data_IF_188585778244
#
_entry.id   IF_188585778244
#
_cell.length_a   1.000
_cell.length_b   1.000
_cell.length_c   1.000
_cell.angle_alpha   90.00
_cell.angle_beta   90.00
_cell.angle_gamma   90.00
#
_symmetry.space_group_name_H-M   'P 1'
#
loop_
_entity.id
_entity.type
_entity.pdbx_description
1 polymer ?
#
# COMPACT_ATOMS: atom_id res chain seq x y z
N UNK A 1 25.17 -35.78 -12.11
CA UNK A 1 24.52 -34.94 -10.80
C UNK A 1 23.86 -34.10 -11.60
N UNK A 2 22.48 -34.43 -11.85
CA UNK A 2 21.42 -33.68 -11.96
C UNK A 2 20.69 -33.04 -10.87
N UNK A 3 20.80 -31.67 -11.39
CA UNK A 3 20.13 -30.36 -11.01
C UNK A 3 18.54 -30.75 -10.78
N UNK A 4 18.08 -31.27 -9.77
CA UNK A 4 16.46 -31.11 -9.77
C UNK A 4 15.94 -29.61 -9.49
N UNK A 5 15.47 -28.89 -10.80
CA UNK A 5 15.23 -27.63 -10.45
C UNK A 5 14.32 -27.83 -9.81
N UNK A 6 13.59 -26.71 -8.76
CA UNK A 6 12.99 -26.29 -7.97
C UNK A 6 12.07 -26.28 -8.88
N UNK A 7 10.68 -26.33 -8.70
CA UNK A 7 9.67 -25.25 -9.20
C UNK A 7 9.71 -23.91 -8.87
N UNK A 8 9.51 -22.89 -10.08
CA UNK A 8 9.95 -21.31 -9.56
C UNK A 8 8.62 -20.39 -9.03
N UNK A 9 7.83 -21.25 -8.68
CA UNK A 9 6.36 -21.45 -8.21
C UNK A 9 6.36 -21.91 -6.66
N UNK A 10 6.35 -20.83 -5.46
CA UNK A 10 6.42 -21.34 -4.06
C UNK A 10 5.39 -22.44 -3.90
N UNK A 11 4.79 -23.43 -4.04
CA UNK A 11 3.68 -24.35 -3.25
C UNK A 11 2.83 -23.35 -2.95
N UNK A 12 1.45 -22.48 -3.55
CA UNK A 12 0.47 -21.92 -3.44
C UNK A 12 0.00 -22.96 -2.20
N UNK A 13 0.55 -22.00 -0.74
CA UNK A 13 0.38 -22.82 0.60
C UNK A 13 -1.24 -23.55 0.42
N UNK A 14 -0.92 -25.06 0.66
CA UNK A 14 -2.54 -25.82 0.74
C UNK A 14 -3.27 -24.60 2.15
N UNK A 15 -4.20 -24.15 1.39
CA UNK A 15 -4.88 -23.22 1.98
C UNK A 15 -4.54 -23.74 4.06
N UNK A 16 -4.44 -22.81 4.19
CA UNK A 16 -3.98 -22.77 6.23
C UNK A 16 -5.68 -23.42 6.58
N UNK A 17 -5.49 -24.68 7.31
CA UNK A 17 -6.07 -25.59 7.86
C UNK A 17 -7.29 -24.65 9.03
N UNK A 18 -6.69 -23.15 8.94
CA UNK A 18 -7.82 -22.56 10.18
C UNK A 18 -8.60 -21.41 8.60
N UNK A 19 -9.86 -21.59 8.47
CA UNK A 19 -10.31 -20.73 7.76
C UNK A 19 -10.73 -19.35 8.88
N UNK A 20 -9.90 -18.66 8.67
CA UNK A 20 -9.92 -17.08 9.29
C UNK A 20 -11.76 -16.72 9.37
N UNK A 21 -12.77 -16.57 10.57
CA UNK A 21 -13.93 -17.11 10.35
C UNK A 21 -14.38 -14.76 10.64
N UNK A 22 -14.01 -14.33 9.48
CA UNK A 22 -14.43 -13.22 9.42
C UNK A 22 -16.18 -13.37 10.05
N UNK A 23 -16.72 -12.55 11.37
CA UNK A 23 -17.88 -12.58 11.29
C UNK A 23 -18.99 -12.62 9.98
N UNK A 24 -20.22 -13.22 9.80
CA UNK A 24 -21.22 -12.89 8.72
C UNK A 24 -21.64 -11.07 8.43
N UNK A 25 -21.73 -10.64 9.77
CA UNK A 25 -22.27 -9.13 9.81
C UNK A 25 -21.13 -8.42 9.09
N UNK A 26 -19.89 -8.93 9.15
CA UNK A 26 -18.73 -8.28 8.91
C UNK A 26 -18.81 -8.35 7.21
N UNK A 27 -18.74 -9.14 6.84
CA UNK A 27 -18.61 -9.82 5.28
C UNK A 27 -19.92 -9.07 4.52
N UNK A 28 -21.20 -9.13 5.46
CA UNK A 28 -22.45 -9.06 5.15
C UNK A 28 -22.18 -7.28 4.45
N UNK A 29 -21.18 -6.30 4.94
CA UNK A 29 -20.71 -4.85 5.49
C UNK A 29 -20.17 -4.93 4.25
N UNK A 30 -19.00 -5.59 4.09
CA UNK A 30 -18.50 -5.20 2.85
C UNK A 30 -18.94 -5.56 1.49
N UNK A 31 -19.60 -6.63 1.86
CA UNK A 31 -20.68 -7.13 0.26
C UNK A 31 -21.24 -5.94 -0.43
N UNK A 32 -22.12 -5.39 1.05
CA UNK A 32 -22.80 -4.10 0.15
C UNK A 32 -22.66 -3.11 0.01
N UNK A 33 -21.29 -3.08 1.13
CA UNK A 33 -19.90 -1.33 0.20
C UNK A 33 -19.39 -1.75 -1.67
N UNK A 34 -19.36 -3.04 -1.61
CA UNK A 34 -18.71 -3.37 -2.92
C UNK A 34 -19.81 -3.29 -3.70
N UNK A 35 -21.17 -4.06 -3.28
CA UNK A 35 -21.76 -4.06 -4.62
C UNK A 35 -22.65 -2.49 -5.04
N UNK A 36 -22.30 -1.59 -3.38
CA UNK A 36 -23.06 -0.16 -3.47
C UNK A 36 -21.89 0.83 -4.72
N UNK A 37 -20.66 0.90 -4.86
CA UNK A 37 -19.88 1.12 -5.51
C UNK A 37 -20.04 0.56 -6.82
N UNK A 38 -19.57 -0.39 -7.24
CA UNK A 38 -20.15 -1.22 -8.47
C UNK A 38 -21.37 -0.75 -9.07
N UNK A 39 -22.86 -0.16 -7.74
CA UNK A 39 -24.22 0.12 -8.73
C UNK A 39 -23.73 1.68 -8.80
N UNK A 40 -22.86 2.40 -8.09
CA UNK A 40 -22.92 3.81 -8.16
C UNK A 40 -21.92 4.39 -9.10
N UNK A 41 -21.37 3.06 -9.77
CA UNK A 41 -20.32 3.58 -10.50
C UNK A 41 -18.75 4.52 -10.24
N UNK A 42 -18.82 3.85 -8.69
CA UNK A 42 -17.08 4.75 -7.90
C UNK A 42 -16.35 3.79 -8.19
N UNK A 43 -15.51 4.65 -8.81
CA UNK A 43 -13.89 3.66 -9.47
C UNK A 43 -13.28 3.37 -7.93
N UNK A 44 -12.90 2.83 -7.78
CA UNK A 44 -12.02 2.01 -6.41
C UNK A 44 -11.26 0.29 -6.65
N UNK A 45 -10.27 0.65 -6.13
CA UNK A 45 -9.67 -0.76 -5.76
C UNK A 45 -9.35 -1.30 -4.17
N UNK A 46 -10.02 -2.50 -4.35
CA UNK A 46 -9.27 -3.32 -2.51
C UNK A 46 -8.06 -3.24 -2.74
N UNK A 47 -7.48 -2.90 -1.12
CA UNK A 47 -5.76 -2.94 -1.02
C UNK A 47 -5.77 -3.68 0.27
N UNK A 48 -5.37 -3.23 0.80
CA UNK A 48 -4.65 -3.97 1.87
C UNK A 48 -4.55 -5.39 2.29
N UNK A 49 -4.90 -5.90 3.65
CA UNK A 49 -4.37 -7.36 3.77
C UNK A 49 -5.56 -8.26 2.82
N UNK A 50 -6.70 -8.02 1.92
CA UNK A 50 -6.96 -8.58 1.03
C UNK A 50 -6.23 -8.79 -0.13
N UNK A 51 -5.71 -7.63 -1.07
CA UNK A 51 -5.08 -7.54 -2.25
C UNK A 51 -3.78 -8.24 -1.72
N UNK A 52 -2.92 -8.47 -0.58
CA UNK A 52 -1.86 -9.29 -0.15
C UNK A 52 -2.07 -11.14 -0.43
N UNK A 53 -3.57 -10.83 0.23
CA UNK A 53 -3.82 -12.32 -0.12
C UNK A 53 -4.08 -12.90 -1.22
N UNK A 54 -4.88 -11.74 -2.36
CA UNK A 54 -4.93 -12.30 -4.09
C UNK A 54 -3.35 -12.45 -4.70
N UNK A 55 -2.53 -11.57 -4.37
CA UNK A 55 -1.17 -11.79 -4.85
C UNK A 55 0.00 -12.19 -4.30
N UNK A 56 -0.30 -13.42 -3.25
CA UNK A 56 0.38 -13.94 -1.88
C UNK A 56 0.07 -15.36 -1.88
N UNK A 57 -1.53 -15.15 -1.87
CA UNK A 57 -2.13 -16.52 -0.93
C UNK A 57 -1.96 -16.78 0.64
N UNK A 58 -1.42 -15.25 1.12
CA UNK A 58 -1.38 -15.98 2.08
C UNK A 58 -2.88 -14.99 3.31
N UNK A 59 -3.34 -15.62 3.49
CA UNK A 59 -4.56 -15.83 4.65
C UNK A 59 -4.40 -14.88 5.89
N UNK A 60 -4.85 -13.68 6.22
CA UNK A 60 -4.77 -12.95 7.40
C UNK A 60 -6.50 -12.25 7.71
N UNK A 61 -6.45 -12.45 9.16
CA UNK A 61 -7.00 -12.06 9.74
C UNK A 61 -7.04 -10.57 9.64
N UNK A 62 -8.49 -9.86 8.99
CA UNK A 62 -8.56 -8.40 8.95
C UNK A 62 -9.73 -7.83 9.11
N UNK A 63 -9.91 -6.85 9.81
CA UNK A 63 -10.81 -6.23 10.54
C UNK A 63 -11.89 -5.01 9.81
N UNK A 64 -11.08 -4.97 8.80
CA UNK A 64 -11.08 -3.57 8.09
C UNK A 64 -11.00 -3.86 6.55
N UNK A 65 -12.45 -3.88 5.67
CA UNK A 65 -11.89 -3.53 3.88
C UNK A 65 -11.37 -2.06 3.95
N UNK A 66 -9.76 -2.01 3.04
CA UNK A 66 -9.10 -1.20 2.30
C UNK A 66 -9.53 -0.81 1.30
N UNK A 67 -10.56 0.02 0.78
CA UNK A 67 -10.47 0.18 -0.69
C UNK A 67 -9.86 1.99 -1.25
N UNK A 68 -9.02 1.82 -1.90
CA UNK A 68 -8.58 3.00 -2.78
C UNK A 68 -9.51 3.31 -3.53
N UNK A 69 -8.77 4.40 -3.34
CA UNK A 69 -10.26 5.59 -4.33
C UNK A 69 -9.32 7.37 -4.77
N UNK A 70 -9.30 7.75 -5.77
CA UNK A 70 -9.08 9.39 -5.90
C UNK A 70 -9.75 9.78 -5.18
N UNK A 71 -9.54 10.91 -4.59
CA UNK A 71 -9.92 11.84 -3.52
C UNK A 71 -11.79 12.15 -4.27
N UNK A 72 -11.56 12.03 -5.51
CA UNK A 72 -13.23 12.47 -6.22
C UNK A 72 -13.92 11.40 -5.61
N UNK A 73 -13.45 10.63 -6.38
CA UNK A 73 -14.06 8.96 -5.81
C UNK A 73 -14.85 8.83 -4.58
N UNK A 74 -13.54 9.08 -3.66
CA UNK A 74 -14.42 9.25 -1.69
C UNK A 74 -14.97 10.06 -1.75
N UNK A 75 -15.33 11.37 -2.38
CA UNK A 75 -15.95 12.20 -1.92
C UNK A 75 -17.61 11.67 -2.40
N UNK A 76 -17.86 10.96 -3.71
CA UNK A 76 -18.73 10.18 -4.18
C UNK A 76 -18.88 9.37 -3.08
N UNK A 77 -18.42 8.17 -3.29
CA UNK A 77 -18.56 6.78 -2.04
C UNK A 77 -18.69 7.64 -0.98
N UNK A 78 -18.43 8.49 -0.09
CA UNK A 78 -19.37 9.03 1.02
C UNK A 78 -20.76 9.34 0.99
N UNK A 79 -20.81 10.44 0.04
CA UNK A 79 -21.86 10.84 0.02
C UNK A 79 -22.92 9.46 -0.62
N UNK A 80 -23.01 8.37 -1.12
CA UNK A 80 -23.28 7.18 -1.08
C UNK A 80 -23.71 6.38 0.16
N UNK A 81 -22.97 6.47 0.69
CA UNK A 81 -22.21 5.50 1.78
C UNK A 81 -23.21 6.42 3.34
N UNK A 82 -23.67 7.64 3.10
CA UNK A 82 -24.63 8.10 4.10
C UNK A 82 -25.68 7.98 3.94
N UNK A 83 -26.12 7.88 2.14
CA UNK A 83 -27.40 7.86 1.44
C UNK A 83 -27.62 6.66 2.41
N UNK A 84 -26.93 5.19 2.11
CA UNK A 84 -27.38 4.20 2.73
C UNK A 84 -27.30 3.99 4.30
N UNK A 85 -27.33 5.13 4.71
CA UNK A 85 -27.21 5.38 6.38
C UNK A 85 -26.10 4.29 6.88
N UNK A 86 -24.94 5.04 6.85
CA UNK A 86 -23.41 4.53 7.05
C UNK A 86 -23.33 6.15 7.95
N UNK A 87 -22.14 5.50 9.06
CA UNK A 87 -22.07 7.06 9.60
C UNK A 87 -20.90 6.83 8.34
N UNK A 88 -20.25 8.06 8.47
CA UNK A 88 -19.34 8.60 8.22
C UNK A 88 -18.91 9.56 8.51
N UNK A 89 -17.12 9.25 8.91
CA UNK A 89 -16.13 9.89 9.29
C UNK A 89 -15.18 10.33 8.47
N UNK A 90 -14.68 11.62 8.66
CA UNK A 90 -12.98 12.05 8.23
C UNK A 90 -12.01 11.94 9.51
N UNK A 91 -11.13 10.65 9.25
CA UNK A 91 -10.45 10.50 10.26
C UNK A 91 -9.09 11.23 9.48
N UNK A 92 -8.97 11.61 8.32
CA UNK A 92 -7.48 12.37 8.18
C UNK A 92 -7.32 13.35 6.57
N UNK A 93 -8.12 14.07 6.46
CA UNK A 93 -8.79 14.83 5.32
C UNK A 93 -7.61 14.40 4.39
N UNK A 94 -6.09 14.17 4.64
CA UNK A 94 -5.02 14.29 3.62
C UNK A 94 -5.52 12.67 2.82
N UNK A 95 -6.06 11.85 3.46
CA UNK A 95 -5.67 10.67 2.91
C UNK A 95 -6.85 9.31 3.62
N UNK A 96 -7.69 9.62 4.91
CA UNK A 96 -8.50 8.31 5.29
C UNK A 96 -9.43 8.68 5.86
N UNK A 97 -10.79 8.07 5.20
CA UNK A 97 -11.87 8.26 5.59
C UNK A 97 -12.68 7.09 5.99
N UNK A 98 -13.25 7.25 6.89
CA UNK A 98 -14.10 5.76 7.25
C UNK A 98 -15.68 6.00 6.95
N UNK A 99 -16.61 4.55 6.70
CA UNK A 99 -17.84 4.37 6.75
C UNK A 99 -18.13 3.14 7.87
N UNK A 100 -18.76 3.38 9.22
CA UNK A 100 -19.21 2.27 9.93
C UNK A 100 -20.70 1.87 9.33
N UNK A 101 -20.17 1.00 10.09
CA UNK A 101 -22.39 0.45 10.60
C UNK A 101 -22.11 -0.72 11.92
N UNK A 102 -22.50 -0.32 12.84
CA UNK A 102 -22.00 -0.39 13.87
C UNK A 102 -21.17 -0.95 14.52
N UNK A 103 -20.10 -1.82 14.99
CA UNK A 103 -18.57 -1.78 15.73
C UNK A 103 -17.81 -2.32 13.85
N UNK A 104 -18.25 -2.40 12.84
CA UNK A 104 -17.50 -2.89 11.39
C UNK A 104 -17.36 -1.18 11.02
N UNK A 105 -16.56 -1.15 9.71
CA UNK A 105 -16.01 -0.40 9.51
C UNK A 105 -15.24 -0.38 7.85
N UNK A 106 -15.38 0.37 7.14
CA UNK A 106 -14.75 0.14 5.55
C UNK A 106 -13.71 1.79 5.62
N UNK A 107 -12.39 1.03 5.55
CA UNK A 107 -11.71 2.34 5.22
C UNK A 107 -11.36 2.84 3.58
N UNK A 108 -11.35 4.53 3.48
CA UNK A 108 -11.49 4.75 2.31
C UNK A 108 -10.21 5.88 1.94
N UNK A 109 -9.61 5.18 1.37
CA UNK A 109 -7.54 5.48 1.13
C UNK A 109 -7.70 6.34 0.21
N UNK A 110 -7.11 7.60 -0.03
CA UNK A 110 -6.93 8.59 -0.84
C UNK A 110 -5.45 8.68 -1.29
N UNK A 111 -4.69 8.20 -0.23
CA UNK A 111 -3.40 8.00 -0.75
C UNK A 111 -2.86 7.70 0.87
N UNK A 112 -1.34 7.71 1.69
CA UNK A 112 -0.50 7.28 2.49
C UNK A 112 -0.68 8.44 3.77
N UNK A 113 -0.36 8.06 4.64
CA UNK A 113 -0.76 9.30 5.80
C UNK A 113 0.60 10.57 5.48
N UNK A 114 1.87 10.60 4.96
CA UNK A 114 2.78 11.47 4.96
C UNK A 114 2.44 12.23 3.16
N UNK A 115 1.59 12.01 2.65
CA UNK A 115 1.11 13.09 1.74
C UNK A 115 2.00 12.60 0.35
N UNK A 116 3.09 11.29 0.27
CA UNK A 116 3.83 11.09 -0.27
C UNK A 116 3.43 10.97 -1.50
N UNK A 117 2.35 9.87 -1.73
CA UNK A 117 1.33 8.94 -2.32
C UNK A 117 0.46 9.64 -2.36
N UNK A 118 -0.39 9.70 -3.42
CA UNK A 118 -1.47 10.18 -3.73
C UNK A 118 -2.61 8.86 -4.85
N UNK A 119 -3.95 8.25 -4.40
CA UNK A 119 -4.03 7.73 -4.86
C UNK A 119 -4.73 8.13 -6.35
N UNK A 120 -4.17 7.61 -7.49
CA UNK A 120 -4.41 8.49 -8.92
C UNK A 120 -5.14 7.08 -10.25
N UNK A 121 -5.82 7.89 -11.13
CA UNK A 121 -6.74 6.95 -11.92
C UNK A 121 -5.75 5.90 -12.61
N UNK A 122 -4.80 6.12 -12.25
CA UNK A 122 -3.81 4.93 -13.09
C UNK A 122 -3.81 3.98 -12.04
N UNK A 123 -3.57 4.12 -11.26
CA UNK A 123 -3.95 3.08 -9.36
C UNK A 123 -4.83 1.93 -9.75
N UNK A 124 -6.24 3.06 -9.78
CA UNK A 124 -7.14 2.45 -10.40
C UNK A 124 -7.67 1.78 -11.80
N UNK A 125 -6.76 2.26 -12.37
CA UNK A 125 -7.24 1.55 -14.28
C UNK A 125 -6.01 0.49 -14.25
N UNK A 126 -5.44 0.29 -13.56
CA UNK A 126 -4.28 -1.43 -13.16
C UNK A 126 -5.12 -2.17 -12.31
N UNK A 127 -5.81 -1.86 -11.87
CA UNK A 127 -6.33 -3.11 -10.73
C UNK A 127 -7.11 -4.08 -11.16
N UNK A 128 -6.94 -5.18 -10.78
CA UNK A 128 -6.69 -6.51 -11.18
C UNK A 128 -8.11 -7.25 -10.56
N UNK A 129 -9.24 -8.35 -11.98
CA UNK A 129 -10.37 -8.68 -11.47
C UNK A 129 -9.91 -9.45 -10.13
N UNK A 130 -10.85 -9.90 -8.71
CA UNK A 130 -10.54 -10.61 -8.14
C UNK A 130 -11.99 -10.93 -7.33
N UNK A 131 -11.97 -12.16 -6.03
CA UNK A 131 -13.69 -12.27 -5.42
C UNK A 131 -12.97 -12.00 -4.34
N UNK A 132 -13.67 -11.08 -3.84
CA UNK A 132 -13.63 -10.66 -2.21
C UNK A 132 -14.97 -10.97 -1.30
N UNK A 133 -14.47 -12.34 -0.74
CA UNK A 133 -15.67 -12.73 0.22
C UNK A 133 -17.18 -12.56 -0.75
N UNK A 134 -16.89 -13.49 -1.62
CA UNK A 134 -17.56 -14.77 -2.84
C UNK A 134 -18.41 -12.76 -3.91
N UNK A 135 -17.29 -11.80 -3.74
CA UNK A 135 -18.23 -10.75 -4.58
C UNK A 135 -17.09 -10.36 -5.40
N UNK A 136 -17.56 -10.45 -6.94
CA UNK A 136 -16.49 -10.10 -8.16
C UNK A 136 -16.04 -8.37 -7.81
N UNK A 137 -14.88 -8.06 -7.55
CA UNK A 137 -14.48 -6.99 -7.67
C UNK A 137 -12.66 -6.86 -7.73
N UNK A 138 -12.24 -6.02 -7.89
CA UNK A 138 -10.96 -5.20 -8.18
C UNK A 138 -9.96 -5.26 -7.39
N UNK A 139 -8.63 -5.85 -7.17
CA UNK A 139 -8.00 -5.53 -6.07
C UNK A 139 -6.81 -4.86 -7.03
N UNK A 140 -5.72 -3.53 -5.71
CA UNK A 140 -4.97 -3.27 -6.51
C UNK A 140 -4.10 -3.98 -6.94
N UNK A 141 -3.47 -3.37 -8.48
CA UNK A 141 -1.90 -4.27 -8.35
C UNK A 141 -1.27 -4.49 -7.98
N UNK A 142 0.17 -5.33 -8.46
CA UNK A 142 1.02 -5.91 -7.11
C UNK A 142 1.59 -4.62 -6.88
N UNK A 143 1.94 -3.59 -7.93
CA UNK A 143 3.23 -2.69 -7.77
C UNK A 143 2.71 -1.98 -6.82
N UNK A 144 1.57 -1.12 -6.77
CA UNK A 144 0.79 -0.28 -6.17
C UNK A 144 0.57 -0.50 -4.61
N UNK A 145 0.36 -2.07 -4.45
CA UNK A 145 0.54 -2.65 -3.35
C UNK A 145 1.57 -2.50 -2.90
N UNK A 146 2.48 -2.99 -3.36
CA UNK A 146 3.88 -2.96 -3.07
C UNK A 146 4.60 -1.53 -2.54
N UNK A 147 4.33 -0.87 -3.20
CA UNK A 147 4.66 0.67 -3.05
C UNK A 147 3.93 1.33 -2.20
N UNK A 148 2.96 1.15 -1.52
CA UNK A 148 1.98 1.53 -0.32
C UNK A 148 2.73 0.97 0.57
N UNK A 149 3.65 -0.08 0.95
CA UNK A 149 3.95 -0.59 1.85
C UNK A 149 5.36 -0.11 2.22
N UNK A 150 6.12 0.53 0.86
CA UNK A 150 7.47 0.63 1.67
C UNK A 150 7.47 1.75 2.14
N UNK A 151 6.20 2.78 2.43
CA UNK A 151 6.12 4.01 3.22
C UNK A 151 5.07 4.05 4.47
N UNK A 152 5.04 2.61 5.08
CA UNK A 152 5.12 2.23 6.43
C UNK A 152 5.95 1.54 6.82
N UNK A 153 6.55 2.68 7.16
CA UNK A 153 7.98 2.38 7.97
C UNK A 153 7.71 3.39 9.89
N UNK A 154 6.59 3.27 10.20
CA UNK A 154 6.88 3.70 11.52
C UNK A 154 7.44 2.84 12.28
N UNK A 155 7.52 3.80 13.53
CA UNK A 155 7.64 3.09 15.39
C UNK A 155 6.49 2.02 15.42
N UNK A 156 5.66 2.31 15.40
CA UNK A 156 3.81 1.83 15.61
C UNK A 156 3.65 0.73 14.47
N UNK A 157 4.29 1.13 13.32
CA UNK A 157 3.99 -0.40 12.74
C UNK A 157 5.03 -0.07 11.46
N UNK A 158 5.34 -1.67 11.06
CA UNK A 158 6.47 -1.70 9.99
C UNK A 158 5.39 -3.42 9.11
N UNK A 159 5.81 -2.44 7.71
CA UNK A 159 4.85 -3.39 6.64
C UNK A 159 6.03 -4.61 6.49
N UNK A 160 7.16 -4.05 6.56
CA UNK A 160 8.15 -5.59 6.45
C UNK A 160 8.01 -6.50 5.90
N UNK A 161 7.29 -7.68 6.27
CA UNK A 161 7.05 -9.10 6.74
C UNK A 161 5.83 -9.08 5.02
N UNK A 162 4.55 -7.81 4.99
CA UNK A 162 4.19 -7.91 3.62
C UNK A 162 5.08 -7.11 2.22
N UNK A 163 5.83 -6.39 2.52
CA UNK A 163 7.03 -6.18 1.47
C UNK A 163 7.35 -7.61 0.92
N UNK A 164 8.07 -8.34 1.82
CA UNK A 164 9.20 -9.74 1.52
C UNK A 164 8.01 -10.76 1.37
N UNK A 165 7.13 -11.15 1.44
CA UNK A 165 5.92 -12.00 1.18
C UNK A 165 5.84 -11.34 -0.40
N UNK A 166 5.25 -9.96 -0.67
CA UNK A 166 4.86 -9.57 -1.96
C UNK A 166 6.46 -10.34 -3.05
N UNK A 167 7.48 -9.52 -2.57
CA UNK A 167 8.60 -9.68 -3.31
C UNK A 167 9.01 -11.65 -3.69
N UNK A 168 8.81 -12.57 -2.59
CA UNK A 168 9.06 -13.51 -2.73
C UNK A 168 7.70 -13.92 -3.91
N UNK A 169 6.58 -14.02 -3.54
CA UNK A 169 5.51 -14.58 -4.41
C UNK A 169 5.40 -14.13 -5.86
N UNK A 170 5.51 -13.11 -5.73
CA UNK A 170 5.27 -12.20 -7.53
C UNK A 170 6.20 -11.40 -7.99
N UNK A 171 7.80 -11.19 -6.99
CA UNK A 171 8.87 -10.69 -7.76
C UNK A 171 8.93 -10.53 -9.21
N UNK A 172 9.18 -11.53 -9.27
CA UNK A 172 9.55 -12.09 -11.11
C UNK A 172 8.33 -11.54 -11.99
N UNK A 173 7.66 -11.58 -11.26
CA UNK A 173 6.34 -11.29 -12.43
C UNK A 173 6.13 -9.48 -12.59
N UNK A 174 6.58 -8.26 -11.31
CA UNK A 174 6.11 -7.28 -11.23
C UNK A 174 6.90 -6.58 -12.37
N UNK A 175 5.94 -5.78 -12.90
CA UNK A 175 6.06 -4.53 -13.85
C UNK A 175 7.64 -3.77 -12.89
N UNK A 176 8.36 -4.19 -13.16
CA UNK A 176 9.68 -2.92 -11.75
C UNK A 176 9.67 -1.54 -12.37
N UNK A 177 9.65 -1.54 -14.10
CA UNK A 177 9.24 0.22 -15.07
C UNK A 177 8.18 0.83 -13.98
N UNK A 178 7.44 0.31 -13.69
CA UNK A 178 5.86 0.88 -12.64
C UNK A 178 6.34 1.30 -11.53
N UNK A 179 7.38 -0.13 -10.74
CA UNK A 179 7.70 0.05 -9.33
C UNK A 179 8.46 1.74 -9.45
N UNK A 180 9.81 1.60 -10.04
CA UNK A 180 10.42 2.88 -10.19
C UNK A 180 9.91 4.00 -10.56
N UNK A 181 8.67 4.02 -11.34
CA UNK A 181 7.83 5.22 -11.49
C UNK A 181 7.34 5.27 -10.29
N UNK A 182 6.81 4.54 -9.77
CA UNK A 182 5.60 4.92 -7.84
C UNK A 182 6.88 5.09 -7.22
N UNK A 183 8.10 4.81 -7.22
CA UNK A 183 8.89 5.53 -6.04
C UNK A 183 9.75 6.52 -6.11
N UNK A 184 10.09 6.81 -7.31
CA UNK A 184 9.85 8.26 -7.84
C UNK A 184 12.15 8.61 -7.40
N UNK A 185 11.73 9.69 -6.51
CA UNK A 185 12.81 10.03 -5.79
C UNK A 185 13.08 8.85 -4.77
N UNK A 186 11.85 8.26 -4.27
CA UNK A 186 12.44 7.74 -2.89
C UNK A 186 12.77 6.40 -3.20
N UNK A 187 13.52 6.27 -4.57
CA UNK A 187 14.27 5.02 -4.34
C UNK A 187 14.86 3.85 -3.43
N UNK A 188 15.46 4.88 -3.09
CA UNK A 188 16.50 4.12 -1.37
C UNK A 188 15.16 3.37 -0.68
N UNK A 189 14.48 3.86 -0.26
CA UNK A 189 13.28 2.57 0.40
C UNK A 189 13.03 1.86 -0.40
N UNK A 190 13.18 1.40 -1.62
CA UNK A 190 12.97 0.35 -2.50
C UNK A 190 14.38 -0.38 -2.69
N UNK A 191 15.32 -0.02 -2.26
CA UNK A 191 16.83 -0.50 -2.21
C UNK A 191 16.85 -1.80 -0.88
N UNK A 192 16.71 -0.67 0.21
CA UNK A 192 16.40 -0.95 1.63
C UNK A 192 15.42 -1.85 2.03
N UNK A 193 14.24 -1.74 1.32
CA UNK A 193 13.30 -3.25 1.19
C UNK A 193 13.95 -4.25 0.15
N UNK A 194 14.33 -4.41 -0.85
CA UNK A 194 14.90 -5.25 -1.32
C UNK A 194 16.36 -5.98 -0.63
N UNK A 195 17.11 -5.21 -0.31
CA UNK A 195 18.13 -5.64 1.11
C UNK A 195 17.60 -6.55 2.11
N UNK A 196 15.93 -6.00 2.47
CA UNK A 196 15.78 -6.79 4.19
C UNK A 196 15.11 -7.78 3.53
N UNK A 197 14.57 -7.88 2.31
CA UNK A 197 13.93 -8.93 1.39
C UNK A 197 15.02 -10.43 1.46
N UNK A 198 16.38 -9.36 0.97
CA UNK A 198 17.57 -10.62 0.75
C UNK A 198 17.87 -10.91 1.98
N UNK A 199 17.97 -10.05 3.27
CA UNK A 199 18.17 -10.74 4.14
C UNK A 199 17.29 -11.64 4.82
N UNK A 200 15.96 -11.83 4.90
CA UNK A 200 14.77 -12.27 5.32
C UNK A 200 15.12 -13.82 4.12
N UNK A 201 15.13 -13.38 2.83
CA UNK A 201 15.15 -14.83 2.19
C UNK A 201 16.56 -15.32 1.11
N UNK A 202 17.36 -15.33 1.75
CA UNK A 202 18.82 -15.21 1.47
C UNK A 202 19.01 -16.07 0.03
N UNK A 203 18.09 -17.34 0.09
CA UNK A 203 18.24 -18.10 -1.14
C UNK A 203 17.71 -17.61 -2.01
N UNK A 204 16.77 -16.95 -1.99
CA UNK A 204 15.56 -16.09 -3.23
C UNK A 204 15.82 -14.91 -3.65
N UNK A 205 16.66 -14.43 -3.79
CA UNK A 205 17.68 -13.15 -4.51
C UNK A 205 16.93 -13.25 -6.09
N UNK A 206 16.93 -14.31 -6.67
CA UNK A 206 16.42 -14.68 -8.11
C UNK A 206 15.21 -14.11 -8.33
N UNK A 207 13.96 -14.21 -7.32
CA UNK A 207 12.82 -13.15 -7.26
C UNK A 207 12.69 -11.85 -8.20
N UNK A 208 13.65 -11.04 -7.18
CA UNK A 208 14.08 -9.85 -8.04
C UNK A 208 15.04 -9.78 -9.33
N UNK A 209 14.80 -9.49 -10.49
CA UNK A 209 15.54 -9.43 -11.73
C UNK A 209 16.67 -9.07 -11.40
N UNK A 210 18.28 -9.82 -11.77
CA UNK A 210 19.39 -9.33 -11.55
C UNK A 210 19.40 -7.32 -12.10
N UNK A 211 18.62 -6.71 -12.96
CA UNK A 211 19.36 -5.58 -13.91
C UNK A 211 18.58 -4.72 -12.82
N UNK A 212 17.43 -5.32 -11.87
CA UNK A 212 16.83 -4.34 -10.72
C UNK A 212 17.88 -4.20 -9.85
N UNK A 213 18.44 -5.32 -9.29
CA UNK A 213 19.14 -5.07 -8.21
C UNK A 213 20.44 -4.13 -8.59
N UNK A 214 21.19 -4.34 -10.36
CA UNK A 214 22.21 -3.67 -10.69
C UNK A 214 22.09 -2.02 -10.71
N UNK A 215 20.77 -2.12 -11.16
CA UNK A 215 20.84 -0.86 -11.64
C UNK A 215 20.10 0.25 -10.10
N UNK A 216 20.06 -0.30 -8.58
CA UNK A 216 19.48 0.35 -7.45
C UNK A 216 21.18 0.28 -6.55
N UNK A 217 22.13 -0.79 -7.16
CA UNK A 217 23.07 -0.75 -6.38
C UNK A 217 24.37 0.71 -6.98
N UNK A 218 24.15 0.47 -8.54
CA UNK A 218 25.06 1.57 -9.44
C UNK A 218 24.14 3.28 -8.78
N UNK A 219 23.20 2.93 -9.00
CA UNK A 219 22.43 4.87 -8.07
C UNK A 219 22.77 4.81 -7.23
N UNK A 220 22.89 3.45 -6.10
CA UNK A 220 23.76 4.22 -4.71
C UNK A 220 24.97 4.09 -4.59
N UNK A 221 25.92 4.20 -5.50
CA UNK A 221 27.01 4.02 -5.52
C UNK A 221 27.41 5.43 -6.05
N UNK A 222 26.93 6.09 -7.20
CA UNK A 222 26.62 7.38 -7.33
C UNK A 222 26.38 8.42 -6.32
N UNK A 223 26.02 8.24 -5.58
CA UNK A 223 25.59 9.43 -4.14
C UNK A 223 26.15 9.03 -2.73
N UNK A 224 27.07 7.58 -2.96
CA UNK A 224 27.21 7.29 -1.63
C UNK A 224 28.83 7.74 -1.18
N UNK A 225 29.01 9.04 -0.42
CA UNK A 225 29.82 9.71 -0.26
C UNK A 225 30.31 10.96 -0.64
N UNK A 226 28.67 11.52 -1.23
CA UNK A 226 29.19 12.44 -1.69
C UNK A 226 28.00 13.28 -0.92
N UNK A 227 28.66 14.51 -0.04
CA UNK A 227 27.53 15.78 0.46
C UNK A 227 27.13 16.42 -0.56
N UNK A 228 25.54 16.00 -0.41
CA UNK A 228 24.61 17.48 -1.18
C UNK A 228 23.96 18.22 -0.37
N UNK A 229 24.46 19.30 -0.25
CA UNK A 229 23.90 20.36 0.84
C UNK A 229 22.30 20.71 -0.15
N UNK A 230 22.04 19.90 -1.12
CA UNK A 230 20.63 20.42 -1.48
C UNK A 230 19.83 19.38 -1.36
N UNK A 231 20.46 18.25 -0.94
CA UNK A 231 18.90 17.28 -0.39
C UNK A 231 18.39 17.34 0.64
N UNK A 232 17.42 17.00 0.67
CA UNK A 232 16.36 17.70 1.82
C UNK A 232 16.05 16.19 2.84
N UNK A 233 15.99 16.98 4.35
CA UNK A 233 15.62 15.81 5.46
C UNK A 233 14.71 15.11 5.37
N UNK A 234 14.65 13.86 5.12
CA UNK A 234 13.36 12.93 4.39
C UNK A 234 13.11 12.22 5.53
N UNK A 235 13.53 12.44 7.26
CA UNK A 235 13.30 11.38 8.64
C UNK A 235 11.82 11.46 8.57
N UNK A 236 10.98 12.94 8.71
CA UNK A 236 9.68 13.27 8.78
C UNK A 236 8.50 12.59 8.11
N UNK A 237 9.01 12.45 6.68
CA UNK A 237 8.34 11.77 5.79
C UNK A 237 8.20 9.99 6.42
N UNK A 238 8.80 9.48 6.86
CA UNK A 238 9.08 8.29 7.65
C UNK A 238 8.62 8.09 9.00
N UNK A 239 8.91 8.61 10.16
CA UNK A 239 8.20 8.80 10.96
C UNK A 239 8.61 10.44 11.85
N UNK A 240 7.31 11.27 11.85
CA UNK A 240 7.57 12.58 11.93
C UNK A 240 7.86 12.49 13.80
N UNK A 241 7.67 11.41 14.74
CA UNK A 241 7.68 11.41 16.32
C UNK A 241 8.85 10.96 16.49
N UNK A 242 9.31 9.86 15.40
CA UNK A 242 11.04 9.77 16.03
C UNK A 242 11.93 10.41 15.63
N UNK A 243 11.77 11.30 14.60
CA UNK A 243 12.63 12.27 13.83
C UNK A 243 12.16 14.03 14.29
N UNK A 244 11.49 13.57 15.70
CA UNK A 244 11.07 15.11 15.86
C UNK A 244 12.17 15.54 15.95
N UNK A 245 13.21 15.18 16.94
CA UNK A 245 14.34 16.49 17.35
C UNK A 245 15.19 16.77 16.53
N UNK A 246 15.09 16.05 15.04
CA UNK A 246 15.62 16.27 13.89
C UNK A 246 15.11 17.81 13.62
N UNK A 247 13.57 18.06 13.51
CA UNK A 247 13.11 19.11 13.26
C UNK A 247 13.09 20.21 13.82
N UNK A 248 12.91 19.80 15.45
CA UNK A 248 12.59 20.74 16.16
C UNK A 248 13.88 21.11 17.32
N UNK A 249 15.39 20.11 17.38
CA UNK A 249 16.50 20.58 18.54
C UNK A 249 17.09 21.04 16.79
N UNK A 250 17.69 20.30 15.76
CA UNK A 250 18.53 20.29 14.66
C UNK A 250 17.96 21.25 13.44
N UNK A 251 17.03 22.28 13.65
CA UNK A 251 16.70 22.67 12.69
C UNK A 251 16.05 22.44 11.18
N UNK A 252 16.34 20.67 11.54
CA UNK A 252 15.78 20.32 9.95
C UNK A 252 14.57 20.41 9.22
N UNK A 253 14.54 20.22 7.98
CA UNK A 253 12.73 20.85 7.24
C UNK A 253 11.80 19.71 7.67
N UNK A 254 10.34 20.60 7.95
CA UNK A 254 9.55 19.33 7.98
C UNK A 254 8.45 18.88 6.90
N UNK A 255 9.32 18.14 6.11
CA UNK A 255 8.97 17.92 4.85
C UNK A 255 7.17 17.16 4.64
N UNK A 256 7.12 16.41 6.14
CA UNK A 256 5.59 16.13 6.10
C UNK A 256 4.43 17.05 6.44
N UNK A 257 5.29 18.00 7.04
CA UNK A 257 4.10 19.40 7.06
C UNK A 257 3.96 20.00 5.80
N UNK A 258 4.73 20.26 5.17
CA UNK A 258 4.88 20.88 4.00
C UNK A 258 3.77 19.76 2.67
N UNK A 259 4.30 18.75 2.37
CA UNK A 259 3.67 17.81 1.60
C UNK A 259 2.35 17.43 2.28
N UNK A 260 2.17 17.59 3.27
CA UNK A 260 0.49 17.40 3.89
C UNK A 260 -0.05 18.67 3.18
N UNK A 261 0.38 19.98 3.85
CA UNK A 261 0.05 21.55 3.42
C UNK A 261 -0.30 21.26 1.87
N UNK A 262 0.25 21.07 1.00
CA UNK A 262 0.32 20.96 -0.36
C UNK A 262 -1.10 19.90 -1.15
N UNK A 263 -1.08 19.01 -0.02
CA UNK A 263 -2.44 17.84 -0.18
C UNK A 263 -3.13 18.61 -0.01
N UNK A 264 -4.06 19.35 1.44
CA UNK A 264 -4.84 19.77 1.56
C UNK A 264 -5.75 20.66 1.03
N UNK A 265 -4.89 21.76 -0.08
CA UNK A 265 -5.01 22.70 -1.07
C UNK A 265 -5.82 21.73 -2.69
N UNK A 266 -5.53 20.73 -2.85
CA UNK A 266 -5.94 19.86 -3.79
C UNK A 266 -7.45 19.14 -3.66
N UNK A 267 -7.43 18.88 -2.30
CA UNK A 267 -8.58 17.83 -1.80
C UNK A 267 -10.33 18.10 -1.92
N UNK A 268 -10.65 17.54 -2.65
CA UNK A 268 -12.49 17.98 -2.69
C UNK A 268 -13.07 18.40 -1.23
N UNK A 269 -13.83 19.37 -1.40
CA UNK A 269 -14.80 19.53 -0.10
C UNK A 269 -15.79 18.00 -0.10
N UNK A 270 -15.56 16.93 1.20
CA UNK A 270 -16.33 16.18 1.83
C UNK A 270 -16.93 16.60 2.48
N UNK A 271 -17.87 17.38 2.85
CA UNK A 271 -18.79 18.00 3.90
C UNK A 271 -20.18 17.39 3.07
#
# INVERSE_FOLDING_TARGET
>A
MLERQRPLTPPIAETSSYPVQIPEAQRSLFRQVLALFEQKKVSYAVAGALALQEHTGIHRDTKDLDAFLTPENAALALRYLRQEGFDCEVCDPVWLYKAHRGVFYVDLITGMSNAVIVVEDSWISRAQPAVVHGTPTRVLAAEELLVSKLFVTRHERFDGADIAHMVYAVGNRLDWPRVFELVGEHWELLLWALIFFRYVYPGETHCVPTEVWQSLIVRFQDVIGRADPHTRFRGSLIDDKMFAVDVKDWGKENLLLEYRLRRLKTIPDVR
#
